data_IF_889658735882
#
_entry.id   IF_889658735882
#
_cell.length_a   1.000
_cell.length_b   1.000
_cell.length_c   1.000
_cell.angle_alpha   90.00
_cell.angle_beta   90.00
_cell.angle_gamma   90.00
#
_symmetry.space_group_name_H-M   'P 1'
#
loop_
_entity.id
_entity.type
_entity.pdbx_description
1 polymer ?
#
# COMPACT_ATOMS: atom_id res chain seq x y z
N UNK A 1 -26.35 0.98 0.65
CA UNK A 1 -27.08 0.80 1.47
C UNK A 1 -26.30 -0.96 1.00
N UNK A 2 -25.79 -0.99 0.06
CA UNK A 2 -25.60 -2.67 -0.37
C UNK A 2 -24.21 -3.27 0.52
N UNK A 3 -23.51 -2.03 1.16
CA UNK A 3 -22.22 -2.16 2.20
C UNK A 3 -22.55 -2.97 3.53
N UNK A 4 -23.86 -2.63 3.66
CA UNK A 4 -23.63 -3.63 5.36
C UNK A 4 -24.40 -4.93 5.35
N UNK A 5 -24.37 -5.72 4.17
CA UNK A 5 -25.11 -7.03 3.94
C UNK A 5 -23.92 -7.84 3.22
N UNK A 6 -22.63 -7.39 3.15
CA UNK A 6 -21.91 -8.37 2.85
C UNK A 6 -21.21 -9.37 4.08
N UNK A 7 -20.67 -10.22 4.12
CA UNK A 7 -20.12 -10.89 4.78
C UNK A 7 -18.29 -10.49 5.26
N UNK A 8 -17.89 -10.16 4.20
CA UNK A 8 -16.55 -9.62 4.19
C UNK A 8 -16.63 -7.91 5.12
N UNK A 9 -17.43 -7.54 4.91
CA UNK A 9 -17.52 -5.77 5.95
C UNK A 9 -17.77 -6.43 7.54
N UNK A 10 -18.51 -7.37 7.94
CA UNK A 10 -18.86 -8.26 8.87
C UNK A 10 -17.55 -8.43 9.63
N UNK A 11 -16.56 -9.37 9.19
CA UNK A 11 -15.41 -9.31 9.04
C UNK A 11 -14.69 -8.51 9.22
N UNK A 12 -14.42 -7.59 8.36
CA UNK A 12 -13.78 -6.21 8.46
C UNK A 12 -13.56 -5.10 10.07
N UNK A 13 -14.85 -5.38 10.17
CA UNK A 13 -15.44 -4.68 11.65
C UNK A 13 -15.33 -4.95 12.91
N UNK A 14 -15.14 -6.58 12.75
CA UNK A 14 -14.47 -7.58 13.80
C UNK A 14 -12.85 -7.77 13.70
N UNK A 15 -12.47 -7.33 12.57
CA UNK A 15 -10.86 -7.28 12.75
C UNK A 15 -10.55 -6.24 13.37
N UNK A 16 -11.22 -4.81 13.10
CA UNK A 16 -10.92 -3.79 13.44
C UNK A 16 -11.39 -3.89 15.17
N UNK A 17 -12.43 -4.24 15.32
CA UNK A 17 -12.72 -4.03 16.56
C UNK A 17 -11.57 -4.51 17.88
N UNK A 18 -11.91 -6.17 17.50
CA UNK A 18 -10.68 -6.80 18.14
C UNK A 18 -9.08 -5.87 18.11
N UNK A 19 -8.65 -5.45 17.21
CA UNK A 19 -7.31 -4.25 16.77
C UNK A 19 -7.47 -3.50 17.53
N UNK A 20 -9.32 -2.85 17.60
CA UNK A 20 -9.05 -1.43 18.88
C UNK A 20 -8.98 -1.80 19.90
N UNK A 21 -8.96 -3.31 20.43
CA UNK A 21 -8.47 -3.81 22.24
C UNK A 21 -7.69 -4.36 22.30
N UNK A 22 -6.22 -3.94 21.26
CA UNK A 22 -4.82 -4.62 21.61
C UNK A 22 -3.86 -3.38 22.20
N UNK A 23 -4.54 -2.44 22.53
CA UNK A 23 -3.54 -1.49 23.43
C UNK A 23 -3.35 -1.53 24.73
N UNK A 24 -4.57 -2.54 25.19
CA UNK A 24 -4.65 -2.31 26.35
C UNK A 24 -4.43 -3.51 27.17
N UNK A 25 -3.83 -4.59 25.78
CA UNK A 25 -2.97 -6.08 26.74
C UNK A 25 -1.55 -5.92 25.82
N UNK A 26 -0.71 -5.23 25.48
CA UNK A 26 0.24 -5.19 24.48
C UNK A 26 1.45 -4.04 25.07
N UNK A 27 2.65 -4.57 24.86
CA UNK A 27 3.70 -3.65 24.97
C UNK A 27 3.75 -2.48 23.71
N UNK A 28 4.15 -1.40 24.50
CA UNK A 28 4.59 -0.31 23.56
C UNK A 28 5.06 -0.90 21.95
N UNK A 29 6.41 -1.83 22.13
CA UNK A 29 7.10 -2.49 20.91
C UNK A 29 5.64 -3.15 20.02
N UNK A 30 5.24 -3.96 20.31
CA UNK A 30 4.36 -4.50 19.42
C UNK A 30 3.42 -3.49 18.71
N UNK A 31 3.28 -2.51 20.10
CA UNK A 31 2.24 -1.71 19.26
C UNK A 31 3.04 -0.82 18.01
N UNK A 32 4.10 -0.54 18.10
CA UNK A 32 5.52 0.25 17.20
C UNK A 32 4.92 -0.52 15.60
N UNK A 33 4.61 -1.97 16.21
CA UNK A 33 4.98 -3.10 15.23
C UNK A 33 3.54 -2.92 14.24
N UNK A 34 2.43 -2.70 14.91
CA UNK A 34 1.11 -3.29 14.55
C UNK A 34 0.89 -1.65 13.41
N UNK A 35 1.52 -0.39 14.60
CA UNK A 35 1.47 0.75 13.49
C UNK A 35 2.28 0.45 12.15
N UNK A 36 3.28 0.28 12.22
CA UNK A 36 3.82 -0.09 10.69
C UNK A 36 2.98 -0.65 9.82
N UNK A 37 2.54 -1.96 10.52
CA UNK A 37 1.45 -2.86 10.06
C UNK A 37 0.31 -2.33 9.16
N UNK A 38 0.04 -1.63 9.99
CA UNK A 38 -1.11 -0.74 9.63
C UNK A 38 -1.01 -0.13 8.69
N UNK A 39 0.47 1.01 8.20
CA UNK A 39 0.36 1.88 6.85
C UNK A 39 1.09 0.44 6.02
N UNK A 40 2.04 -0.05 6.01
CA UNK A 40 1.09 -1.34 5.24
C UNK A 40 0.61 -1.96 4.89
N UNK A 41 -0.72 -2.15 5.06
CA UNK A 41 -1.94 -2.81 5.02
C UNK A 41 -2.83 -1.60 4.19
N UNK A 42 -2.51 0.17 4.12
CA UNK A 42 -3.03 0.34 2.88
C UNK A 42 -2.25 0.63 2.11
N UNK A 43 -0.90 0.55 1.78
CA UNK A 43 -0.04 0.14 0.60
C UNK A 43 -0.83 -1.13 -0.33
N UNK A 44 -0.63 -2.31 0.62
CA UNK A 44 -1.70 -3.48 -0.66
C UNK A 44 -2.79 -3.04 -0.73
N UNK A 45 -3.56 -2.21 0.30
CA UNK A 45 -4.54 -2.03 -0.27
C UNK A 45 -4.90 -1.01 -1.33
N UNK A 46 -3.79 -0.19 -1.21
CA UNK A 46 -3.88 0.63 -2.90
C UNK A 46 -3.25 -0.10 -3.76
N UNK A 47 -2.45 -1.08 -3.98
CA UNK A 47 -2.41 -1.63 -4.71
C UNK A 47 -2.93 -2.53 -5.39
N UNK A 48 -3.85 -3.60 -4.50
CA UNK A 48 -4.63 -4.46 -4.87
C UNK A 48 -6.00 -3.41 -5.74
N UNK A 49 -6.47 -2.23 -5.30
CA UNK A 49 -7.01 -1.16 -6.24
C UNK A 49 -6.60 -1.34 -7.49
N UNK A 50 -5.36 -0.99 -7.96
CA UNK A 50 -4.83 -1.35 -8.74
C UNK A 50 -4.71 -2.71 -9.73
N UNK A 51 -3.85 -3.57 -8.95
CA UNK A 51 -3.60 -4.91 -9.72
C UNK A 51 -5.12 -5.80 -9.70
N UNK A 52 -5.62 -5.54 -8.92
CA UNK A 52 -6.89 -6.70 -8.45
C UNK A 52 -8.24 -6.62 -9.24
N UNK A 53 -8.33 -4.74 -9.38
CA UNK A 53 -9.33 -4.74 -10.29
C UNK A 53 -9.32 -4.10 -11.87
N UNK A 54 -8.08 -3.53 -11.60
CA UNK A 54 -7.81 -2.87 -13.14
C UNK A 54 -7.04 -4.15 -14.16
N UNK A 55 -6.43 -4.55 -13.57
CA UNK A 55 -5.66 -6.37 -14.22
C UNK A 55 -3.96 -5.96 -14.68
N UNK A 56 -3.60 -4.56 -14.15
CA UNK A 56 -2.38 -4.30 -14.48
C UNK A 56 -1.35 -4.22 -13.19
N UNK A 57 0.11 -5.44 -13.54
CA UNK A 57 0.43 -5.44 -12.87
C UNK A 57 1.48 -4.32 -12.09
N UNK A 58 1.22 -4.17 -11.58
CA UNK A 58 2.48 -2.72 -11.18
C UNK A 58 3.71 -3.45 -9.93
N UNK A 59 4.73 -3.52 -10.40
CA UNK A 59 6.20 -3.30 -9.34
C UNK A 59 6.28 -2.27 -8.50
N UNK A 60 5.83 -1.21 -9.11
CA UNK A 60 6.60 0.29 -8.17
C UNK A 60 5.11 0.76 -7.36
N UNK A 61 5.20 0.07 -6.32
CA UNK A 61 4.10 0.66 -5.20
C UNK A 61 5.16 1.51 -4.50
N UNK A 62 6.24 1.26 -4.13
CA UNK A 62 7.68 2.14 -3.57
C UNK A 62 8.09 3.15 -3.63
N UNK A 63 7.77 3.37 -5.52
CA UNK A 63 7.64 4.55 -6.08
C UNK A 63 7.01 5.84 -5.32
N UNK A 64 5.36 5.46 -5.41
CA UNK A 64 4.24 6.07 -4.98
C UNK A 64 4.48 6.36 -3.78
N UNK A 65 4.81 5.33 -2.19
CA UNK A 65 5.35 5.49 -1.33
C UNK A 65 6.30 6.33 -1.03
N UNK A 66 7.54 6.40 -1.69
CA UNK A 66 8.62 7.42 -2.03
C UNK A 66 8.49 8.56 -2.22
N UNK A 67 7.90 8.73 -3.45
CA UNK A 67 7.41 10.10 -3.48
C UNK A 67 6.39 11.37 -2.48
N UNK A 68 5.62 10.20 -1.97
CA UNK A 68 4.49 10.92 -0.97
C UNK A 68 5.87 11.10 0.77
N UNK A 69 6.40 10.08 0.58
CA UNK A 69 7.55 10.06 2.24
C UNK A 69 8.48 11.12 1.69
N UNK A 70 9.34 11.44 0.81
CA UNK A 70 10.38 12.37 0.33
C UNK A 70 9.71 13.87 0.10
N UNK A 71 8.69 13.94 -0.69
CA UNK A 71 7.57 15.01 -0.53
C UNK A 71 7.58 15.51 0.79
N UNK A 72 6.72 15.05 1.73
CA UNK A 72 6.51 15.47 2.90
C UNK A 72 8.05 15.73 3.84
N UNK A 73 8.91 14.96 3.60
CA UNK A 73 10.11 15.11 4.43
C UNK A 73 10.88 16.09 3.75
N UNK A 74 11.54 16.57 3.05
CA UNK A 74 11.99 17.26 2.47
C UNK A 74 11.08 18.97 2.70
N UNK A 75 9.68 19.07 2.55
CA UNK A 75 8.58 20.00 3.04
C UNK A 75 9.05 20.68 4.63
N UNK A 76 9.20 19.53 5.70
CA UNK A 76 8.83 19.66 6.56
C UNK A 76 10.42 19.88 7.17
N UNK A 77 11.70 19.30 6.63
CA UNK A 77 13.12 19.56 6.84
C UNK A 77 13.96 20.93 6.43
N UNK A 78 13.31 21.30 5.50
CA UNK A 78 13.65 22.53 4.78
C UNK A 78 12.63 23.99 5.34
N UNK A 79 11.46 23.95 5.22
CA UNK A 79 10.86 24.94 5.52
C UNK A 79 9.53 24.71 7.10
N UNK A 80 9.80 23.48 7.89
CA UNK A 80 9.41 23.68 9.11
C UNK A 80 7.93 23.70 9.17
N UNK A 81 6.93 23.39 8.01
CA UNK A 81 6.04 23.42 7.96
C UNK A 81 5.07 22.18 8.65
N UNK A 82 3.94 23.02 8.96
CA UNK A 82 3.37 21.64 9.89
C UNK A 82 3.19 20.69 9.02
N UNK A 83 3.06 19.51 9.47
CA UNK A 83 2.81 17.94 8.95
C UNK A 83 1.64 17.99 8.54
N UNK A 84 0.27 18.27 8.39
CA UNK A 84 -0.79 18.51 7.69
C UNK A 84 -0.65 18.86 6.32
N UNK A 85 -0.02 19.92 5.96
CA UNK A 85 0.98 21.21 5.00
C UNK A 85 1.60 20.01 4.05
N UNK A 86 2.41 19.27 4.73
CA UNK A 86 3.53 18.33 4.41
C UNK A 86 3.04 17.49 3.70
N UNK A 87 1.94 16.12 4.07
CA UNK A 87 1.30 15.06 4.06
C UNK A 87 0.51 15.84 2.57
N UNK A 88 0.06 16.75 2.90
CA UNK A 88 -1.28 17.03 1.60
C UNK A 88 -0.64 17.51 0.28
N UNK A 89 1.24 18.47 0.49
CA UNK A 89 1.87 18.50 -0.52
C UNK A 89 3.15 17.12 -0.99
N UNK A 90 2.85 15.90 0.06
CA UNK A 90 3.45 14.79 -0.28
C UNK A 90 2.82 14.13 -1.13
N UNK A 91 1.33 13.79 -0.89
CA UNK A 91 0.11 13.12 -1.37
C UNK A 91 0.08 13.52 -2.60
N UNK A 92 -0.20 15.06 -3.55
CA UNK A 92 0.03 15.72 -4.35
C UNK A 92 1.08 15.03 -4.96
N UNK A 93 2.43 15.68 -4.47
CA UNK A 93 3.57 14.83 -5.42
C UNK A 93 3.84 13.30 -6.06
N UNK A 94 2.72 12.40 -5.15
CA UNK A 94 2.80 10.94 -5.43
C UNK A 94 1.91 10.91 -6.48
N UNK A 95 0.53 11.90 -6.53
CA UNK A 95 -0.29 11.62 -7.52
C UNK A 95 -0.07 11.93 -8.43
N UNK A 96 0.90 13.37 -8.64
CA UNK A 96 1.35 13.83 -9.43
C UNK A 96 2.05 13.06 -10.68
N UNK A 97 3.25 12.59 -10.06
CA UNK A 97 4.48 11.57 -10.08
C UNK A 97 3.73 10.48 -10.66
N UNK A 98 2.95 9.40 -10.09
CA UNK A 98 2.23 8.48 -10.51
C UNK A 98 1.51 8.90 -11.58
N UNK A 99 0.77 10.02 -12.19
CA UNK A 99 0.43 10.57 -13.39
C UNK A 99 1.08 10.46 -14.56
N UNK A 100 2.01 11.04 -14.05
CA UNK A 100 2.97 11.03 -15.02
C UNK A 100 3.87 10.00 -15.66
N UNK A 101 4.11 9.11 -14.25
CA UNK A 101 4.34 7.53 -15.21
C UNK A 101 3.37 6.77 -15.56
N UNK A 102 2.23 6.77 -14.99
CA UNK A 102 1.29 6.01 -15.66
C UNK A 102 0.38 6.13 -17.06
N UNK A 103 0.50 7.53 -17.19
CA UNK A 103 0.01 8.31 -18.82
C UNK A 103 1.17 7.13 -20.13
N UNK A 104 2.28 7.20 -19.94
CA UNK A 104 3.08 6.84 -20.86
C UNK A 104 2.70 5.57 -20.38
N UNK A 105 3.25 4.55 -19.71
CA UNK A 105 3.15 3.04 -19.01
C UNK A 105 1.70 2.60 -19.27
N UNK A 106 0.67 3.11 -19.40
CA UNK A 106 -0.69 2.63 -19.65
C UNK A 106 -0.90 2.60 -21.40
N UNK A 107 -0.21 2.55 -21.56
CA UNK A 107 0.34 2.58 -23.89
C UNK A 107 0.80 1.93 -24.12
N UNK A 108 1.31 1.01 -23.18
CA UNK A 108 2.08 -0.43 -23.62
C UNK A 108 0.95 -1.53 -22.85
N UNK A 109 1.33 -2.47 -23.28
CA UNK A 109 0.49 -3.93 -23.17
C UNK A 109 0.71 -5.13 -22.32
N UNK A 110 0.42 -5.77 -21.84
CA UNK A 110 1.25 -6.99 -20.97
C UNK A 110 2.11 -6.60 -19.98
N UNK A 111 3.59 -7.16 -19.78
CA UNK A 111 4.31 -7.50 -18.84
C UNK A 111 5.24 -5.77 -18.85
N UNK A 112 4.94 -5.22 -19.72
CA UNK A 112 5.91 -3.88 -20.22
C UNK A 112 5.30 -2.94 -19.01
N UNK A 113 4.13 -2.70 -18.71
CA UNK A 113 3.88 -1.84 -17.67
C UNK A 113 4.02 -2.31 -16.26
N UNK A 114 4.72 -3.26 -16.02
CA UNK A 114 5.09 -3.59 -14.59
C UNK A 114 6.57 -3.58 -14.80
N UNK A 115 7.44 -3.73 -15.42
CA UNK A 115 8.76 -3.26 -16.10
C UNK A 115 9.06 -2.35 -16.09
N UNK A 116 8.23 -1.09 -16.34
CA UNK A 116 7.95 0.36 -16.30
C UNK A 116 7.82 0.50 -15.08
N UNK A 117 6.87 0.52 -14.31
CA UNK A 117 6.37 0.48 -12.84
C UNK A 117 8.29 0.36 -12.28
N UNK A 118 8.65 -0.56 -12.27
CA UNK A 118 10.04 -1.19 -11.50
C UNK A 118 10.93 -0.49 -12.30
N UNK A 119 11.43 0.20 -13.25
CA UNK A 119 12.48 0.89 -13.19
C UNK A 119 11.91 2.43 -12.93
N UNK A 120 10.87 2.96 -12.75
CA UNK A 120 11.20 4.64 -11.95
C UNK A 120 11.08 4.04 -10.61
N UNK A 121 10.98 3.23 -10.09
CA UNK A 121 11.05 3.02 -8.26
C UNK A 121 12.97 2.97 -8.43
N UNK A 122 13.59 2.29 -9.31
CA UNK A 122 15.08 1.95 -9.70
C UNK A 122 15.86 3.50 -10.23
N UNK A 123 14.68 4.24 -10.69
CA UNK A 123 15.15 5.80 -11.38
C UNK A 123 15.59 6.87 -9.88
N UNK A 124 14.03 6.34 -9.19
CA UNK A 124 13.61 6.82 -8.18
C UNK A 124 14.74 7.25 -7.07
N UNK A 125 15.28 5.93 -6.53
CA UNK A 125 16.34 5.66 -5.61
C UNK A 125 17.81 6.17 -6.22
N UNK A 126 18.11 6.17 -7.50
CA UNK A 126 18.97 6.50 -7.89
C UNK A 126 19.12 8.16 -7.77
N UNK A 127 17.94 8.95 -8.20
CA UNK A 127 17.65 10.54 -8.04
C UNK A 127 17.68 10.78 -6.43
N UNK A 128 17.37 9.78 -5.95
CA UNK A 128 17.43 10.58 -4.23
C UNK A 128 19.07 10.27 -3.40
N UNK A 129 19.55 9.40 -4.37
CA UNK A 129 20.89 9.50 -4.28
C UNK A 129 21.80 10.70 -4.90
N UNK A 130 21.71 10.92 -6.09
CA UNK A 130 22.38 11.99 -6.95
C UNK A 130 21.92 13.46 -5.96
N UNK A 131 20.99 13.30 -5.72
CA UNK A 131 20.12 14.83 -5.11
C UNK A 131 20.43 14.92 -3.67
N UNK A 132 21.55 14.23 -3.24
CA UNK A 132 21.87 13.89 -1.75
C UNK A 132 21.60 15.04 -0.85
N UNK A 133 22.22 16.51 -1.29
CA UNK A 133 22.11 17.39 -0.62
C UNK A 133 20.52 17.71 -0.46
N UNK A 134 19.43 17.27 -0.53
CA UNK A 134 18.24 17.83 -0.43
C UNK A 134 17.01 16.43 0.35
N UNK A 135 17.59 15.23 -0.37
CA UNK A 135 17.32 14.34 -0.05
C UNK A 135 17.77 13.44 1.26
N UNK A 136 19.23 13.89 1.67
CA UNK A 136 19.70 13.24 2.42
C UNK A 136 20.63 11.70 1.85
N UNK A 137 20.60 11.60 0.71
CA UNK A 137 20.63 10.30 -0.17
C UNK A 137 20.55 9.27 0.74
N UNK A 138 21.91 8.35 0.69
CA UNK A 138 21.41 7.39 1.26
C UNK A 138 21.65 6.82 2.74
N UNK A 139 21.97 8.20 3.58
CA UNK A 139 21.84 8.62 4.73
C UNK A 139 20.27 8.15 5.07
N UNK A 140 19.75 9.00 4.36
CA UNK A 140 18.46 9.08 4.50
C UNK A 140 18.23 10.84 5.20
N UNK A 141 17.22 11.15 5.16
CA UNK A 141 16.40 12.44 5.18
C UNK A 141 15.86 12.49 6.75
N UNK A 142 17.08 13.08 7.61
CA UNK A 142 15.76 13.40 9.12
C UNK A 142 15.01 14.70 9.14
N UNK A 143 13.70 13.85 10.12
CA UNK A 143 12.57 14.63 9.90
C UNK A 143 12.37 15.07 11.15
N UNK A 144 12.50 16.09 11.41
CA UNK A 144 12.12 16.81 12.98
C UNK A 144 11.40 17.00 13.66
N UNK A 145 10.19 17.18 12.60
CA UNK A 145 8.78 16.85 13.28
C UNK A 145 8.46 15.04 13.61
N UNK A 146 7.45 15.30 14.47
CA UNK A 146 7.22 13.73 14.77
C UNK A 146 5.38 13.49 15.06
N UNK A 147 4.56 12.56 14.12
CA UNK A 147 3.57 12.94 14.95
C UNK A 147 3.07 12.79 15.83
N UNK A 148 3.08 12.08 16.98
CA UNK A 148 3.32 12.06 18.24
C UNK A 148 4.94 10.67 19.00
N UNK A 149 5.28 11.53 20.02
CA UNK A 149 6.18 10.94 20.82
C UNK A 149 5.01 9.09 21.34
N UNK A 150 4.56 9.30 21.77
CA UNK A 150 3.26 8.23 22.05
C UNK A 150 3.17 7.17 21.61
N UNK A 151 3.36 6.16 21.76
CA UNK A 151 3.10 5.06 20.73
C UNK A 151 1.53 4.28 20.84
N UNK A 152 0.69 4.52 22.21
CA UNK A 152 -0.99 4.56 21.60
C UNK A 152 -1.80 5.69 20.65
N UNK A 153 -1.06 6.92 21.09
CA UNK A 153 -1.32 8.03 19.76
C UNK A 153 -1.23 7.35 18.19
N UNK A 154 -0.20 7.15 18.29
CA UNK A 154 0.44 7.03 16.97
C UNK A 154 -0.48 5.67 16.40
N UNK A 155 -0.40 4.25 17.08
CA UNK A 155 -1.27 3.37 16.74
C UNK A 155 -2.82 3.79 16.57
N UNK A 156 -3.27 4.35 17.63
CA UNK A 156 -4.83 4.98 16.84
C UNK A 156 -4.94 5.61 15.83
N UNK A 157 -3.90 6.54 15.26
CA UNK A 157 -3.84 7.62 14.54
C UNK A 157 -3.56 6.03 13.08
N UNK A 158 -2.27 5.52 13.46
CA UNK A 158 -2.67 4.15 12.30
C UNK A 158 -3.76 3.31 11.44
N UNK A 159 -4.57 3.03 13.08
CA UNK A 159 -6.01 1.57 12.68
C UNK A 159 -6.94 3.06 12.49
N UNK A 160 -7.16 3.96 12.58
CA UNK A 160 -7.94 4.77 12.42
C UNK A 160 -7.77 5.23 10.78
N UNK A 161 -6.54 5.85 10.31
CA UNK A 161 -6.35 5.27 8.94
C UNK A 161 -6.36 4.70 7.92
N UNK A 162 -6.04 3.74 8.38
CA UNK A 162 -6.13 2.24 7.97
C UNK A 162 -7.60 1.95 7.53
N UNK A 163 -8.42 2.03 8.62
CA UNK A 163 -9.69 2.04 8.54
C UNK A 163 -10.61 2.73 7.53
N UNK A 164 -10.31 4.31 7.90
CA UNK A 164 -10.90 4.98 6.88
C UNK A 164 -10.52 4.53 5.16
N UNK A 165 -9.10 4.46 4.88
CA UNK A 165 -8.72 4.55 3.85
C UNK A 165 -8.85 2.78 3.11
N UNK A 166 -9.18 1.64 4.17
CA UNK A 166 -10.27 0.38 3.27
C UNK A 166 -11.99 1.01 3.52
N UNK A 167 -11.99 1.94 4.14
CA UNK A 167 -13.59 2.36 3.62
C UNK A 167 -13.93 2.58 2.49
N UNK A 168 -12.95 3.59 2.02
CA UNK A 168 -13.02 4.75 1.30
C UNK A 168 -12.31 3.83 0.09
N UNK A 169 -11.56 3.00 -0.52
CA UNK A 169 -11.15 2.07 -0.75
C UNK A 169 -11.98 0.75 -1.46
N UNK A 170 -13.14 0.45 -0.40
CA UNK A 170 -14.04 -0.25 -0.52
C UNK A 170 -14.93 0.20 -1.58
N UNK A 171 -15.18 1.63 -0.90
CA UNK A 171 -16.78 1.83 -1.51
C UNK A 171 -16.25 2.35 -3.26
N UNK A 172 -15.14 2.84 -3.26
CA UNK A 172 -14.98 3.39 -4.66
C UNK A 172 -14.65 1.54 -5.75
N UNK A 173 -14.33 0.42 -5.07
CA UNK A 173 -13.96 -1.42 -5.57
C UNK A 173 -15.40 -1.29 -6.00
N UNK A 174 -16.76 -0.81 -4.91
CA UNK A 174 -17.74 -1.86 -5.10
C UNK A 174 -18.30 -0.30 -5.95
N UNK A 175 -17.99 0.97 -6.35
CA UNK A 175 -18.72 1.74 -7.37
C UNK A 175 -19.04 1.08 -9.05
N UNK A 176 -19.92 2.01 -9.79
CA UNK A 176 -19.92 1.34 -11.05
C UNK A 176 -18.29 1.84 -11.62
N UNK A 177 -17.59 2.81 -11.14
CA UNK A 177 -16.41 3.13 -11.61
C UNK A 177 -15.66 1.44 -11.25
N UNK A 178 -15.92 1.03 -10.36
CA UNK A 178 -14.82 0.09 -9.55
C UNK A 178 -15.23 -1.28 -10.63
N UNK A 179 -16.74 -1.51 -11.07
CA UNK A 179 -17.11 -2.63 -11.94
C UNK A 179 -16.62 -2.12 -13.20
N UNK A 180 -16.88 -0.63 -13.88
CA UNK A 180 -15.88 -1.09 -15.24
C UNK A 180 -14.80 -1.19 -15.13
N UNK A 181 -13.80 -0.57 -14.32
CA UNK A 181 -12.63 -1.09 -13.79
C UNK A 181 -12.54 -2.50 -13.40
N UNK A 182 -12.84 -3.42 -12.69
CA UNK A 182 -12.79 -4.68 -13.08
C UNK A 182 -13.30 -5.34 -14.60
N UNK A 183 -13.99 -5.35 -15.09
CA UNK A 183 -14.48 -5.68 -16.81
C UNK A 183 -13.46 -5.24 -17.06
N UNK A 184 -12.42 -3.78 -17.30
CA UNK A 184 -11.43 -3.32 -17.71
C UNK A 184 -10.12 -4.79 -17.74
N UNK A 185 -10.40 -4.68 -16.41
CA UNK A 185 -8.96 -5.84 -15.96
C UNK A 185 -9.30 -7.63 -16.43
N UNK A 186 -10.67 -7.66 -16.86
CA UNK A 186 -11.09 -8.55 -17.54
C UNK A 186 -10.57 -8.45 -18.96
N UNK A 187 -10.77 -7.95 -19.81
CA UNK A 187 -10.98 -8.45 -20.94
C UNK A 187 -11.23 -6.08 -21.41
N UNK A 188 -10.29 -5.63 -21.77
CA UNK A 188 -10.40 -4.10 -22.18
C UNK A 188 -10.64 -4.11 -23.33
N UNK A 189 -10.48 -4.86 -24.26
CA UNK A 189 -11.03 -4.83 -25.75
C UNK A 189 -12.86 -4.65 -25.77
N UNK A 190 -13.13 -5.86 -24.43
CA UNK A 190 -14.75 -5.68 -25.03
C UNK A 190 -15.45 -4.71 -24.11
N UNK A 191 -14.57 -4.37 -23.00
CA UNK A 191 -15.11 -3.03 -21.92
C UNK A 191 -15.16 -1.86 -23.02
N UNK A 192 -13.78 -1.66 -23.96
CA UNK A 192 -13.76 -0.33 -25.02
C UNK A 192 -14.90 -0.39 -25.98
N UNK A 193 -15.35 -1.86 -26.14
CA UNK A 193 -16.37 -1.92 -27.31
C UNK A 193 -17.69 -1.53 -26.62
N UNK A 194 -17.81 -2.13 -25.10
CA UNK A 194 -19.37 -1.33 -24.22
C UNK A 194 -19.17 0.29 -24.48
N UNK A 195 -18.43 1.41 -25.13
CA UNK A 195 -18.27 2.04 -24.99
C UNK A 195 -17.52 3.30 -23.94
N UNK A 196 -16.80 2.25 -22.88
CA UNK A 196 -16.20 2.93 -21.81
C UNK A 196 -14.83 3.12 -22.26
N UNK A 197 -14.37 3.90 -21.75
CA UNK A 197 -12.86 4.69 -21.99
C UNK A 197 -12.06 3.97 -21.10
N UNK A 198 -11.59 2.32 -21.10
CA UNK A 198 -10.36 1.89 -20.24
C UNK A 198 -9.08 3.00 -19.68
N UNK A 199 -8.82 3.45 -20.65
CA UNK A 199 -7.83 4.18 -20.06
C UNK A 199 -7.72 5.07 -19.50
N UNK A 200 -8.98 6.12 -19.26
CA UNK A 200 -9.33 6.92 -18.13
C UNK A 200 -9.61 6.27 -16.59
N UNK A 201 -10.31 5.10 -16.84
CA UNK A 201 -10.33 4.23 -15.60
C UNK A 201 -9.35 4.04 -14.59
N UNK A 202 -8.57 3.14 -15.78
CA UNK A 202 -7.37 2.27 -15.18
C UNK A 202 -6.82 4.46 -14.59
N UNK A 203 -6.65 5.08 -15.46
CA UNK A 203 -5.51 6.57 -14.93
C UNK A 203 -6.30 6.94 -13.30
N UNK A 204 -7.46 7.05 -13.31
CA UNK A 204 -7.82 7.43 -11.91
C UNK A 204 -7.86 6.10 -10.98
N UNK A 205 -8.06 4.68 -10.94
CA UNK A 205 -7.58 3.89 -10.43
C UNK A 205 -6.38 4.33 -9.86
N UNK A 206 -5.00 4.67 -10.69
CA UNK A 206 -4.08 4.37 -10.71
C UNK A 206 -3.80 5.92 -9.28
N UNK A 207 -4.55 6.80 -10.02
CA UNK A 207 -4.03 8.41 -9.13
C UNK A 207 -4.74 8.27 -7.38
N UNK A 208 -6.02 7.44 -7.25
CA UNK A 208 -6.53 6.85 -6.23
C UNK A 208 -5.43 6.40 -5.25
N UNK A 209 -4.66 5.12 -5.99
CA UNK A 209 -3.75 4.55 -5.53
C UNK A 209 -2.75 4.91 -5.39
N UNK A 210 -1.97 6.14 -5.95
CA UNK A 210 -1.12 6.73 -5.52
C UNK A 210 -1.34 7.71 -4.51
N UNK A 211 -2.56 8.35 -4.09
CA UNK A 211 -3.32 9.22 -3.47
C UNK A 211 -3.20 8.17 -2.14
N UNK A 212 -3.35 7.31 -1.87
CA UNK A 212 -3.03 6.51 -0.35
C UNK A 212 -2.06 5.48 -0.15
N UNK A 213 -1.19 5.53 -1.39
CA UNK A 213 0.21 5.09 -1.01
C UNK A 213 1.31 6.43 -1.17
N UNK A 214 1.24 7.37 -1.32
CA UNK A 214 1.76 8.76 -0.88
C UNK A 214 1.30 9.10 0.85
N UNK A 215 -0.05 9.20 0.83
CA UNK A 215 -0.29 9.77 2.15
C UNK A 215 0.26 9.08 3.25
N UNK A 216 0.07 7.36 3.03
CA UNK A 216 0.48 6.59 3.66
C UNK A 216 2.30 6.66 3.78
N UNK A 217 2.99 6.83 2.60
CA UNK A 217 4.10 7.12 2.84
C UNK A 217 4.78 8.32 3.49
N UNK A 218 4.02 9.52 3.81
CA UNK A 218 4.28 10.73 4.44
C UNK A 218 4.20 10.48 5.50
N UNK A 219 3.06 9.61 6.44
CA UNK A 219 2.50 9.27 7.68
C UNK A 219 4.00 7.83 7.98
N UNK A 220 3.97 7.58 6.99
CA UNK A 220 5.28 6.55 8.16
C UNK A 220 6.81 7.22 8.40
N UNK A 221 6.92 8.17 7.21
CA UNK A 221 7.89 9.16 7.54
C UNK A 221 8.12 10.16 9.18
N UNK A 222 7.11 10.36 9.01
CA UNK A 222 6.77 10.98 10.19
C UNK A 222 6.42 10.79 11.67
N UNK A 223 6.14 8.99 11.26
CA UNK A 223 6.33 7.77 12.57
C UNK A 223 7.90 7.45 12.94
N UNK A 224 8.19 7.45 11.69
CA UNK A 224 10.54 6.49 11.89
C UNK A 224 10.80 8.30 11.88
N UNK A 225 10.76 9.23 11.83
CA UNK A 225 11.37 10.00 12.33
C UNK A 225 12.65 10.52 10.96
N UNK A 226 12.49 9.46 10.06
CA UNK A 226 13.50 9.58 8.88
C UNK A 226 12.90 8.93 7.93
N UNK A 227 13.25 9.72 6.27
CA UNK A 227 12.84 9.20 5.33
C UNK A 227 14.26 8.36 4.94
N UNK A 228 14.14 6.52 4.57
CA UNK A 228 15.87 6.31 3.90
C UNK A 228 15.09 5.68 2.87
N UNK A 229 16.19 5.12 1.89
CA UNK A 229 15.38 4.66 0.76
C UNK A 229 15.52 3.32 1.01
N UNK A 230 16.21 2.85 2.16
CA UNK A 230 16.56 1.28 2.53
C UNK A 230 15.35 0.76 2.91
N UNK A 231 14.15 1.12 4.07
CA UNK A 231 13.42 1.30 4.30
C UNK A 231 11.67 1.56 3.39
N UNK A 232 12.15 2.37 2.58
CA UNK A 232 10.48 2.81 2.15
C UNK A 232 10.50 2.58 0.46
N UNK A 233 11.55 2.60 -0.22
CA UNK A 233 11.92 2.86 -1.98
C UNK A 233 12.42 1.52 -2.16
N UNK A 234 13.09 0.37 -1.71
CA UNK A 234 14.24 -0.81 -1.77
C UNK A 234 12.98 -1.50 -2.55
N UNK A 235 13.30 -1.93 -3.54
CA UNK A 235 12.33 -2.94 -4.45
C UNK A 235 12.11 -4.44 -3.47
N UNK A 236 12.58 -4.85 -2.50
CA UNK A 236 12.31 -5.79 -1.65
C UNK A 236 11.24 -5.53 -0.71
N UNK A 237 10.99 -4.17 -0.79
CA UNK A 237 9.75 -3.64 0.27
C UNK A 237 8.74 -3.64 -1.16
N UNK A 238 8.79 -3.59 -2.20
CA UNK A 238 7.62 -3.54 -2.86
C UNK A 238 7.15 -4.87 -2.84
N UNK A 239 7.99 -5.50 -3.29
CA UNK A 239 8.20 -7.09 -3.14
C UNK A 239 7.14 -7.45 -2.10
N UNK A 240 7.18 -7.25 -0.86
CA UNK A 240 6.53 -7.68 0.68
C UNK A 240 5.29 -7.03 0.23
N UNK A 241 4.57 -5.77 -0.71
CA UNK A 241 3.50 -5.38 -0.41
C UNK A 241 2.66 -6.33 -1.03
N UNK A 242 3.36 -6.53 -2.69
CA UNK A 242 2.80 -7.47 -3.65
C UNK A 242 2.25 -8.53 -2.86
N UNK A 243 3.27 -9.16 -2.03
CA UNK A 243 2.74 -10.64 -1.43
C UNK A 243 1.79 -10.41 -0.51
N UNK A 244 1.37 -9.61 0.88
CA UNK A 244 0.46 -8.78 1.80
C UNK A 244 -0.36 -8.77 0.68
N UNK A 245 -0.76 -8.21 -0.37
CA UNK A 245 -1.92 -7.77 -1.28
C UNK A 245 -2.22 -9.38 -1.86
N UNK A 246 -1.48 -10.08 -2.43
CA UNK A 246 -1.72 -11.35 -2.94
C UNK A 246 -1.88 -12.72 -2.00
N UNK A 247 -1.67 -12.47 -0.79
CA UNK A 247 -1.62 -13.56 0.23
C UNK A 247 -3.18 -12.73 0.97
N UNK A 248 -3.44 -12.33 1.10
CA UNK A 248 -5.14 -11.17 1.14
C UNK A 248 -5.98 -11.68 0.90
N UNK A 249 -5.47 -11.64 -0.76
CA UNK A 249 -6.71 -12.28 -1.75
C UNK A 249 -6.78 -11.62 -2.52
N UNK A 250 -6.88 -11.66 -4.36
CA UNK A 250 -6.90 -10.49 -5.21
C UNK A 250 -8.23 -10.48 -5.04
N UNK A 251 -8.35 -8.63 -5.45
CA UNK A 251 -9.83 -8.08 -5.83
C UNK A 251 -10.26 -7.87 -3.97
N UNK A 252 -9.62 -8.18 -3.15
CA UNK A 252 -9.78 -8.15 -1.76
C UNK A 252 -9.43 -6.99 -1.06
N UNK A 253 -9.90 -5.31 -0.87
CA UNK A 253 -8.97 -4.95 -0.39
C UNK A 253 -8.98 -4.63 1.30
N UNK A 254 -9.56 -5.31 1.86
CA UNK A 254 -9.20 -5.85 3.75
C UNK A 254 -8.47 -7.12 3.31
N UNK A 255 -8.99 -7.96 2.81
CA UNK A 255 -7.77 -8.92 2.42
C UNK A 255 -6.50 -8.49 2.59
N UNK A 256 -6.02 -7.60 1.53
CA UNK A 256 -4.57 -7.35 1.33
C UNK A 256 -4.28 -6.39 2.61
N UNK A 257 -4.87 -5.88 3.39
CA UNK A 257 -4.72 -5.29 5.06
C UNK A 257 -4.29 -6.73 5.96
N UNK A 258 -5.15 -7.26 5.83
CA UNK A 258 -4.71 -8.30 6.53
C UNK A 258 -3.19 -9.23 6.42
N UNK A 259 -3.17 -9.42 5.12
CA UNK A 259 -1.84 -9.97 4.64
C UNK A 259 -0.93 -9.52 4.75
N UNK A 260 -1.09 -7.77 4.90
CA UNK A 260 0.45 -7.27 5.51
C UNK A 260 0.66 -7.25 6.43
N UNK A 261 -0.58 -7.09 7.40
CA UNK A 261 -0.20 -7.76 9.27
C UNK A 261 0.12 -8.68 9.32
N UNK A 262 -0.70 -9.75 8.89
CA UNK A 262 0.13 -11.46 9.21
C UNK A 262 1.93 -11.38 8.17
N UNK A 263 2.21 -10.48 7.43
CA UNK A 263 3.37 -10.71 6.57
C UNK A 263 4.59 -9.86 7.90
N UNK A 264 3.82 -8.80 8.04
CA UNK A 264 4.52 -8.41 9.05
C UNK A 264 5.17 -9.08 10.31
N UNK A 265 3.56 -9.63 11.30
CA UNK A 265 4.09 -9.84 12.61
C UNK A 265 4.74 -11.46 12.17
N UNK A 266 4.68 -12.14 10.99
CA UNK A 266 5.35 -13.28 10.64
C UNK A 266 6.85 -12.68 10.50
N UNK A 267 7.01 -11.68 9.81
CA UNK A 267 8.60 -11.40 9.70
C UNK A 267 8.87 -10.84 11.00
N UNK A 268 8.36 -10.65 12.04
CA UNK A 268 9.12 -10.24 13.45
C UNK A 268 9.17 -11.67 14.20
N UNK A 269 8.83 -12.44 13.98
CA UNK A 269 8.41 -13.65 15.05
C UNK A 269 9.62 -14.85 14.14
N UNK A 270 10.31 -14.30 13.08
CA UNK A 270 11.27 -15.34 12.39
C UNK A 270 12.42 -14.02 12.50
N UNK A 271 12.42 -12.71 12.79
CA UNK A 271 13.45 -12.17 13.18
C UNK A 271 14.84 -12.34 13.81
N UNK A 272 14.78 -13.38 14.80
CA UNK A 272 15.83 -14.00 15.18
C UNK A 272 16.93 -14.75 14.36
N UNK A 273 16.29 -15.17 13.00
CA UNK A 273 16.65 -15.75 12.00
C UNK A 273 17.94 -14.77 10.77
N UNK A 274 17.81 -13.64 11.70
CA UNK A 274 18.73 -12.54 11.01
C UNK A 274 18.35 -12.82 9.14
N UNK A 275 19.54 -12.76 8.44
CA UNK A 275 18.84 -13.00 6.56
C UNK A 275 18.13 -13.88 6.58
N UNK A 276 17.89 -14.95 6.76
CA UNK A 276 17.24 -15.66 6.55
C UNK A 276 15.55 -16.22 6.69
N UNK A 277 15.40 -14.70 7.49
CA UNK A 277 13.85 -13.96 7.71
C UNK A 277 13.41 -14.03 6.03
N UNK A 278 13.97 -13.39 5.75
CA UNK A 278 13.47 -12.60 4.42
C UNK A 278 13.33 -14.03 3.76
N UNK A 279 13.83 -14.71 3.34
CA UNK A 279 14.16 -15.65 2.83
C UNK A 279 12.73 -16.85 2.79
N UNK A 280 12.98 -16.72 3.95
CA UNK A 280 11.62 -18.40 4.88
C UNK A 280 10.34 -17.35 4.61
N UNK A 281 10.32 -16.36 5.20
CA UNK A 281 8.79 -15.22 4.87
C UNK A 281 8.62 -15.51 3.14
N UNK A 282 9.60 -14.83 2.65
CA UNK A 282 9.37 -15.23 0.84
C UNK A 282 8.81 -16.69 0.45
N UNK A 283 9.40 -17.94 1.36
CA UNK A 283 9.03 -19.08 0.25
C UNK A 283 7.91 -19.37 0.72
N UNK A 284 7.33 -19.25 2.39
CA UNK A 284 5.84 -19.37 2.99
C UNK A 284 5.11 -18.78 1.99
N UNK A 285 5.17 -17.10 1.69
CA UNK A 285 4.44 -16.54 1.02
C UNK A 285 4.23 -17.59 -0.45
N UNK A 286 5.22 -17.52 -0.70
CA UNK A 286 4.97 -18.63 -2.19
C UNK A 286 4.29 -19.30 -2.06
N UNK A 287 4.41 -20.87 -0.76
CA UNK A 287 3.70 -21.38 -0.43
C UNK A 287 2.35 -21.25 -0.46
N UNK A 288 2.26 -20.17 0.44
CA UNK A 288 0.68 -19.72 0.75
C UNK A 288 -0.19 -19.57 -1.30
N UNK A 289 0.53 -18.82 -1.31
CA UNK A 289 0.00 -18.54 -3.09
C UNK A 289 -0.26 -20.05 -3.81
N UNK A 290 0.43 -20.88 -3.77
CA UNK A 290 0.36 -21.96 -4.35
C UNK A 290 -0.59 -23.13 -4.12
N UNK A 291 -0.55 -22.30 -2.54
CA UNK A 291 -1.45 -23.67 -1.46
C UNK A 291 -2.62 -23.37 -1.55
N UNK A 292 -2.76 -21.54 -1.32
CA UNK A 292 -4.58 -20.94 -1.03
C UNK A 292 -4.39 -19.94 -2.17
N UNK A 293 -4.75 -20.31 -3.29
CA UNK A 293 -4.61 -18.96 -4.66
C UNK A 293 -5.73 -18.16 -4.32
N UNK A 294 -7.05 -18.78 -4.17
CA UNK A 294 -8.20 -17.67 -3.53
C UNK A 294 -7.62 -17.07 -2.22
N UNK A 295 -6.42 -16.60 -1.65
CA UNK A 295 -6.19 -16.02 -0.51
C UNK A 295 -6.87 -16.05 0.99
N UNK A 296 -6.07 -15.87 1.76
CA UNK A 296 -6.68 -16.01 3.48
C UNK A 296 -8.32 -16.05 3.58
N UNK A 297 -9.00 -14.57 2.66
CA UNK A 297 -10.38 -14.88 3.01
C UNK A 297 -11.15 -15.40 1.81
N UNK A 298 -10.58 -15.92 1.00
CA UNK A 298 -11.20 -16.94 0.21
C UNK A 298 -11.38 -18.26 0.46
N UNK A 299 -10.45 -18.38 1.79
CA UNK A 299 -11.14 -19.86 2.17
C UNK A 299 -12.43 -19.63 2.91
N UNK A 300 -13.10 -19.20 3.03
CA UNK A 300 -14.42 -18.72 3.70
C UNK A 300 -15.25 -18.70 2.53
N UNK A 301 -15.17 -18.73 1.43
CA UNK A 301 -15.68 -18.16 0.57
C UNK A 301 -16.51 -19.37 -0.46
N UNK A 302 -15.02 -20.41 -0.55
CA UNK A 302 -14.92 -21.84 -1.15
C UNK A 302 -15.63 -22.69 -0.35
N UNK A 303 -16.28 -22.16 1.01
CA UNK A 303 -17.73 -23.08 1.36
C UNK A 303 -18.95 -23.11 1.51
N UNK A 304 -19.22 -21.94 0.15
CA UNK A 304 -20.41 -21.43 -0.09
C UNK A 304 -20.81 -22.02 -1.39
N UNK A 305 -19.52 -22.85 -2.55
CA UNK A 305 -20.01 -23.83 -3.59
C UNK A 305 -19.76 -25.01 -3.84
N UNK A 306 -20.25 -24.99 -2.62
CA UNK A 306 -20.77 -26.92 -2.35
C UNK A 306 -22.42 -26.69 -1.96
#
# INVERSE_FOLDING_TARGET
MKLLTTPGFWIAILAVALAATLPWYVSGYILGLLTIAYYFGVFSMAWDLLFGFAGEVNFGPTFLIGLGAYGAGILNNRYELPIPYCLAAGTVLAVVGGLALALPALKVRGPYFGLITLVAVLLLQNMIVVFSGLTGGEIGLTVPDVISIDADTNYWLALGFMAVSGLILTAIARSPAGLILQAAGQDPVVTGALGFNVAKHKLAAFAVSAAFSGLAGGLVVFYMGTASVGTLINTSVGVQVIIAAVLGGRRTIVGAALGAVFLIAAGELLRPLGGLSTFVVSAVALLVILFVPSGLLGLGSLRRAR
#
